data_IF_380504374817
#
_entry.id   IF_380504374817
#
_cell.length_a   1.000
_cell.length_b   1.000
_cell.length_c   1.000
_cell.angle_alpha   90.00
_cell.angle_beta   90.00
_cell.angle_gamma   90.00
#
_symmetry.space_group_name_H-M   'P 1'
#
loop_
_entity.id
_entity.type
_entity.pdbx_description
1 polymer ?
#
# COMPACT_ATOMS: atom_id res chain seq x y z
N UNK A 1 -29.67 -17.81 -3.33
CA UNK A 1 -29.38 -16.64 -3.82
C UNK A 1 -27.79 -16.41 -4.31
N UNK A 2 -27.95 -15.89 -5.56
CA UNK A 2 -26.47 -15.76 -6.42
C UNK A 2 -25.89 -14.23 -5.21
N UNK A 3 -24.76 -14.40 -4.53
CA UNK A 3 -24.39 -13.36 -3.92
C UNK A 3 -23.55 -12.49 -4.48
N UNK A 4 -24.04 -11.57 -5.00
CA UNK A 4 -23.65 -10.75 -5.70
C UNK A 4 -22.59 -9.52 -5.31
N UNK A 5 -21.14 -9.66 -5.49
CA UNK A 5 -20.40 -8.72 -5.03
C UNK A 5 -19.83 -7.78 -6.27
N UNK A 6 -19.40 -6.58 -5.74
CA UNK A 6 -19.16 -5.69 -6.92
C UNK A 6 -17.46 -5.85 -7.32
N UNK A 7 -17.21 -5.53 -8.39
CA UNK A 7 -16.10 -5.72 -8.89
C UNK A 7 -14.94 -5.25 -8.38
N UNK A 8 -13.90 -5.95 -7.74
CA UNK A 8 -12.81 -5.17 -7.22
C UNK A 8 -11.78 -4.21 -8.25
N UNK A 9 -11.88 -2.86 -8.56
CA UNK A 9 -11.21 -1.80 -8.99
C UNK A 9 -9.73 -2.27 -9.32
N UNK A 10 -9.14 -2.11 -10.67
CA UNK A 10 -7.83 -2.77 -11.13
C UNK A 10 -6.73 -2.11 -10.18
N UNK A 11 -7.00 -0.79 -9.48
CA UNK A 11 -5.80 -0.07 -9.04
C UNK A 11 -6.19 -0.44 -7.74
N UNK A 12 -7.05 -1.48 -7.26
CA UNK A 12 -7.24 -1.67 -5.52
C UNK A 12 -5.54 -2.37 -5.20
N UNK A 13 -5.43 -2.33 -4.17
CA UNK A 13 -3.92 -2.80 -4.05
C UNK A 13 -4.19 -4.54 -3.89
N UNK A 14 -3.46 -5.16 -4.23
CA UNK A 14 -3.66 -6.44 -4.29
C UNK A 14 -4.03 -7.79 -3.03
N UNK A 15 -3.45 -6.82 -1.58
CA UNK A 15 -3.87 -7.69 -0.49
C UNK A 15 -5.33 -7.02 0.03
N UNK A 16 -5.18 -6.20 -0.49
CA UNK A 16 -6.83 -5.57 -0.06
C UNK A 16 -8.00 -6.50 -0.78
N UNK A 17 -7.59 -6.70 -2.06
CA UNK A 17 -8.01 -6.87 -2.93
C UNK A 17 -8.58 -8.86 -2.42
N UNK A 18 -7.67 -9.82 -2.48
CA UNK A 18 -7.39 -10.89 -1.75
C UNK A 18 -8.19 -10.79 -0.26
N UNK A 19 -8.25 -9.75 1.18
CA UNK A 19 -8.98 -9.72 1.80
C UNK A 19 -10.74 -9.36 1.70
N UNK A 20 -10.72 -8.85 1.01
CA UNK A 20 -12.41 -8.28 0.39
C UNK A 20 -12.98 -9.58 0.07
N UNK A 21 -11.83 -10.05 -1.30
CA UNK A 21 -12.72 -11.90 -1.35
C UNK A 21 -12.78 -12.80 -0.16
N UNK A 22 -11.35 -12.49 0.69
CA UNK A 22 -12.39 -13.61 2.51
C UNK A 22 -13.15 -12.91 2.72
N UNK A 23 -13.44 -11.68 2.85
CA UNK A 23 -14.76 -11.71 3.62
C UNK A 23 -16.46 -11.54 3.12
N UNK A 24 -15.93 -11.73 1.98
CA UNK A 24 -16.83 -12.20 1.14
C UNK A 24 -17.63 -13.67 0.83
N UNK A 25 -16.61 -14.32 1.31
CA UNK A 25 -16.82 -15.55 0.91
C UNK A 25 -18.39 -16.47 1.07
N UNK A 26 -19.21 -17.55 0.40
CA UNK A 26 -20.36 -17.54 0.66
C UNK A 26 -20.41 -18.44 1.80
N UNK A 27 -19.64 -19.43 2.42
CA UNK A 27 -19.75 -19.80 3.85
C UNK A 27 -19.07 -19.30 4.81
N UNK A 28 -19.45 -18.77 5.85
CA UNK A 28 -19.29 -18.32 6.80
C UNK A 28 -18.21 -18.45 7.79
N UNK A 29 -18.14 -20.25 7.44
CA UNK A 29 -17.28 -20.33 8.07
C UNK A 29 -15.52 -20.29 7.56
N UNK A 30 -15.64 -19.59 6.61
CA UNK A 30 -14.50 -19.17 5.68
C UNK A 30 -14.15 -18.06 5.76
N UNK A 31 -14.74 -17.12 6.24
CA UNK A 31 -14.59 -15.81 6.67
C UNK A 31 -13.45 -15.42 7.97
N UNK A 32 -12.90 -14.24 7.55
CA UNK A 32 -11.30 -14.07 8.85
C UNK A 32 -12.63 -13.65 9.42
N UNK A 33 -12.11 -13.80 11.12
CA UNK A 33 -12.53 -13.35 12.40
C UNK A 33 -12.47 -12.09 12.11
N UNK A 34 -12.96 -10.80 12.98
CA UNK A 34 -12.91 -9.20 12.73
C UNK A 34 -11.48 -8.97 13.56
N UNK A 35 -11.00 -9.66 14.27
CA UNK A 35 -9.39 -9.87 15.03
C UNK A 35 -8.52 -9.59 13.50
N UNK A 36 -9.19 -10.88 13.20
CA UNK A 36 -7.74 -11.05 11.74
C UNK A 36 -8.06 -10.26 11.12
N UNK A 37 -9.72 -9.21 10.64
CA UNK A 37 -9.37 -8.07 10.05
C UNK A 37 -8.81 -7.28 10.09
N UNK A 38 -8.54 -6.76 11.49
CA UNK A 38 -7.90 -5.63 12.15
C UNK A 38 -6.55 -5.79 12.06
N UNK A 39 -6.25 -7.02 12.06
CA UNK A 39 -4.43 -7.13 12.09
C UNK A 39 -3.73 -7.26 10.95
N UNK A 40 -4.87 -7.79 9.49
CA UNK A 40 -4.35 -7.62 8.51
C UNK A 40 -4.13 -5.92 7.89
N UNK A 41 -5.45 -5.39 7.95
CA UNK A 41 -5.42 -3.80 7.91
C UNK A 41 -4.30 -3.21 8.40
N UNK A 42 -3.74 -3.35 9.83
CA UNK A 42 -3.00 -2.77 10.73
C UNK A 42 -1.52 -3.03 9.77
N UNK A 43 -1.18 -4.25 9.19
CA UNK A 43 -0.12 -4.79 8.78
C UNK A 43 0.01 -3.88 7.72
N UNK A 44 -1.10 -3.63 6.88
CA UNK A 44 -1.24 -2.87 5.37
C UNK A 44 -0.67 -1.25 5.59
N UNK A 45 -1.86 -0.80 6.55
CA UNK A 45 -1.37 0.13 6.96
C UNK A 45 0.03 1.00 7.69
N UNK A 46 0.81 -0.15 8.08
CA UNK A 46 1.76 0.21 8.79
C UNK A 46 2.79 -0.06 7.25
N UNK A 47 2.70 -1.06 6.17
CA UNK A 47 3.32 -0.91 5.09
C UNK A 47 3.71 0.40 4.33
N UNK A 48 2.35 0.87 3.70
CA UNK A 48 2.27 1.86 3.42
C UNK A 48 3.03 3.49 3.95
N UNK A 49 2.86 3.27 5.39
CA UNK A 49 3.85 4.51 6.17
C UNK A 49 5.30 4.08 5.72
N UNK A 50 5.76 3.08 6.36
CA UNK A 50 7.15 2.44 6.20
C UNK A 50 7.65 2.78 4.36
N UNK A 51 7.15 2.96 3.37
CA UNK A 51 6.94 3.45 2.19
C UNK A 51 7.29 4.49 1.72
N UNK A 52 6.33 5.55 2.69
CA UNK A 52 6.47 6.97 2.34
C UNK A 52 7.76 7.37 2.91
N UNK A 53 8.16 6.82 4.71
CA UNK A 53 8.92 7.67 4.96
C UNK A 53 10.20 6.78 4.15
N UNK A 54 10.56 5.73 3.63
CA UNK A 54 12.06 5.69 3.00
C UNK A 54 11.64 6.27 1.74
N UNK A 55 10.78 6.39 0.99
CA UNK A 55 10.62 7.56 0.19
C UNK A 55 11.17 9.16 0.10
N UNK A 56 10.82 9.46 1.23
CA UNK A 56 11.12 10.48 2.10
C UNK A 56 12.61 10.59 2.41
N UNK A 57 13.10 9.87 2.98
CA UNK A 57 14.75 9.45 3.21
C UNK A 57 15.46 9.75 2.23
N UNK A 58 14.82 8.69 0.79
CA UNK A 58 16.13 9.01 -0.25
C UNK A 58 15.98 10.32 -0.66
N UNK A 59 14.65 11.16 -0.52
CA UNK A 59 14.06 12.53 -1.46
C UNK A 59 15.92 13.75 -0.56
N UNK A 60 15.90 13.40 1.06
CA UNK A 60 16.57 14.04 1.54
C UNK A 60 18.17 14.01 1.32
N UNK A 61 18.28 12.59 0.79
CA UNK A 61 19.63 11.99 0.37
C UNK A 61 19.91 12.09 -0.40
N UNK A 62 19.54 12.69 -1.43
CA UNK A 62 19.85 13.33 -3.07
C UNK A 62 20.76 14.41 -3.07
N UNK A 63 22.39 14.60 -3.24
CA UNK A 63 22.72 15.67 -3.18
C UNK A 63 21.99 16.62 -4.25
N UNK A 64 21.64 18.05 -3.55
CA UNK A 64 21.45 19.01 -4.64
C UNK A 64 23.11 18.99 -5.92
N UNK A 65 22.55 18.94 -7.02
CA UNK A 65 23.37 18.97 -8.45
C UNK A 65 23.67 20.34 -8.18
N UNK A 66 25.20 20.80 -7.21
CA UNK A 66 25.15 22.07 -7.49
C UNK A 66 25.65 22.49 -9.00
N UNK A 67 24.89 22.81 -9.77
CA UNK A 67 25.23 23.45 -11.18
C UNK A 67 26.35 23.82 -11.25
N UNK A 68 27.50 23.02 -12.30
CA UNK A 68 29.28 23.06 -12.39
C UNK A 68 29.18 24.54 -13.65
N UNK A 69 28.53 25.72 -13.27
CA UNK A 69 28.47 27.27 -14.22
C UNK A 69 29.77 27.67 -13.44
N UNK A 70 30.32 27.41 -12.65
CA UNK A 70 31.16 28.63 -11.87
C UNK A 70 32.71 27.95 -11.68
N UNK A 71 33.39 27.72 -12.88
CA UNK A 71 34.67 27.37 -13.41
C UNK A 71 35.29 28.04 -14.90
N UNK A 72 34.23 29.27 -14.88
CA UNK A 72 34.92 30.20 -16.25
C UNK A 72 34.49 31.51 -16.07
N UNK A 73 35.56 32.15 -14.84
CA UNK A 73 36.26 33.32 -14.84
C UNK A 73 37.34 33.52 -14.73
N UNK A 74 38.38 33.83 -15.35
CA UNK A 74 39.82 34.01 -15.29
C UNK A 74 40.14 35.01 -14.15
#
# INVERSE_FOLDING_TARGET
>A
MLGLRPTIPRHTPPKLGELLERCWQQDPSLRPEFSQILDILRHMAKRVADERMDRQRQKRKSPRRVSAFVQSIN
#
